data_IF_026533781085
#
_entry.id   IF_026533781085
#
_cell.length_a   1.000
_cell.length_b   1.000
_cell.length_c   1.000
_cell.angle_alpha   90.00
_cell.angle_beta   90.00
_cell.angle_gamma   90.00
#
_symmetry.space_group_name_H-M   'P 1'
#
loop_
_entity.id
_entity.type
_entity.pdbx_description
1 polymer ?
#
# COMPACT_ATOMS: atom_id res chain seq x y z
N UNK A 1 -11.39 17.75 5.23
CA UNK A 1 -10.84 17.19 5.13
C UNK A 1 -10.69 16.69 3.10
N UNK A 2 -9.64 16.67 3.02
CA UNK A 2 -9.45 16.22 1.82
C UNK A 2 -10.03 15.37 0.76
N UNK A 3 -11.28 15.08 -0.31
CA UNK A 3 -11.47 14.75 -0.50
C UNK A 3 -10.76 13.74 -1.74
N UNK A 4 -11.08 12.38 -1.85
CA UNK A 4 -10.43 11.21 -2.48
C UNK A 4 -11.69 10.29 -2.78
N UNK A 5 -11.35 9.54 -3.97
CA UNK A 5 -11.98 8.18 -4.35
C UNK A 5 -11.07 7.32 -4.22
N UNK A 6 -11.23 5.93 -4.52
CA UNK A 6 -10.86 4.94 -4.77
C UNK A 6 -11.29 4.19 -5.95
N UNK A 7 -10.70 3.74 -7.04
CA UNK A 7 -11.35 2.46 -8.04
C UNK A 7 -10.24 1.47 -7.95
N UNK A 8 -10.89 0.24 -8.69
CA UNK A 8 -9.92 -0.58 -8.75
C UNK A 8 -8.86 -0.48 -9.77
N UNK A 9 -7.23 -1.04 -9.58
CA UNK A 9 -6.06 -1.14 -10.55
C UNK A 9 -7.30 -1.92 -11.43
N UNK A 10 -6.74 -1.31 -12.96
CA UNK A 10 -6.44 -1.80 -14.62
C UNK A 10 -5.11 -1.94 -14.89
N UNK A 11 -5.37 -2.43 -16.07
CA UNK A 11 -4.30 -2.55 -16.59
C UNK A 11 -3.37 -1.23 -17.76
N UNK A 12 -4.27 -0.50 -17.90
CA UNK A 12 -3.84 1.09 -18.08
C UNK A 12 -2.60 1.77 -16.93
N UNK A 13 -2.82 1.23 -15.44
CA UNK A 13 -2.22 1.63 -14.19
C UNK A 13 -1.13 0.99 -14.09
N UNK A 14 -0.50 0.07 -14.31
CA UNK A 14 0.61 -0.96 -14.64
C UNK A 14 2.13 -0.09 -14.75
N UNK A 15 2.21 0.92 -15.39
CA UNK A 15 3.24 1.65 -15.82
C UNK A 15 3.55 2.72 -14.35
N UNK A 16 1.82 3.25 -14.12
CA UNK A 16 1.86 4.31 -12.97
C UNK A 16 2.54 3.32 -11.63
N UNK A 17 2.08 1.95 -11.25
CA UNK A 17 2.10 0.93 -9.93
C UNK A 17 3.99 1.14 -10.34
N UNK A 18 4.47 0.68 -11.09
CA UNK A 18 6.05 0.78 -11.42
C UNK A 18 6.53 1.79 -10.74
N UNK A 19 6.23 3.29 -10.82
CA UNK A 19 6.76 4.14 -10.54
C UNK A 19 6.58 4.93 -8.90
N UNK A 20 5.41 4.36 -8.88
CA UNK A 20 4.71 3.96 -7.35
C UNK A 20 5.67 3.44 -6.08
N UNK A 21 5.83 1.89 -7.04
CA UNK A 21 6.86 1.11 -6.31
C UNK A 21 8.08 1.93 -6.21
N UNK A 22 8.89 2.20 -7.28
CA UNK A 22 10.03 2.72 -7.16
C UNK A 22 10.23 3.84 -6.20
N UNK A 23 9.07 4.75 -5.95
CA UNK A 23 9.47 6.01 -5.06
C UNK A 23 9.04 5.08 -3.36
N UNK A 24 8.31 3.62 -3.51
CA UNK A 24 7.94 3.50 -1.95
C UNK A 24 9.08 2.61 -1.85
N UNK A 25 9.76 2.51 -2.47
CA UNK A 25 10.82 1.37 -2.24
C UNK A 25 12.55 2.53 -1.63
N UNK A 26 12.39 3.60 -2.12
CA UNK A 26 13.26 4.98 -1.61
C UNK A 26 12.60 5.70 -0.37
N UNK A 27 11.37 4.87 -0.31
CA UNK A 27 10.93 5.75 1.45
C UNK A 27 11.57 5.42 2.15
N UNK A 28 12.05 5.59 3.16
CA UNK A 28 12.88 5.89 4.49
C UNK A 28 12.26 4.99 5.18
N UNK A 29 12.14 4.45 6.08
CA UNK A 29 11.99 2.89 7.09
C UNK A 29 10.32 2.93 6.27
N UNK A 30 9.93 2.57 4.86
CA UNK A 30 9.06 1.81 4.58
C UNK A 30 8.97 0.04 4.89
N UNK A 31 7.93 -0.70 5.02
CA UNK A 31 8.35 -2.10 5.30
C UNK A 31 9.34 -2.60 4.05
N UNK A 32 9.16 -2.25 3.29
CA UNK A 32 10.05 -2.52 1.92
C UNK A 32 11.16 -1.92 1.66
N UNK A 33 11.63 -0.69 2.36
CA UNK A 33 12.71 -0.36 2.25
C UNK A 33 13.99 -1.37 2.15
N UNK A 34 15.15 -1.27 1.03
CA UNK A 34 15.77 -2.15 1.16
C UNK A 34 15.47 -3.19 -0.28
N UNK A 35 14.49 -3.24 -0.27
CA UNK A 35 14.18 -4.42 -1.26
C UNK A 35 14.81 -3.72 -3.02
N UNK A 36 15.32 -4.63 -3.55
CA UNK A 36 15.51 -4.39 -5.04
C UNK A 36 14.60 -4.18 -5.65
N UNK A 37 14.62 -3.14 -6.53
CA UNK A 37 13.61 -2.80 -7.55
C UNK A 37 13.03 -3.77 -8.86
N UNK A 38 12.40 -4.61 -8.98
CA UNK A 38 12.17 -5.22 -9.38
C UNK A 38 11.93 -4.79 -11.31
N UNK A 39 12.60 -5.92 -12.20
CA UNK A 39 12.67 -5.31 -13.41
C UNK A 39 10.91 -5.01 -13.90
N UNK A 40 10.99 -4.08 -14.43
CA UNK A 40 9.50 -4.05 -15.39
C UNK A 40 8.15 -5.10 -15.42
N UNK A 41 9.24 -6.26 -16.25
CA UNK A 41 8.40 -6.88 -16.86
C UNK A 41 7.95 -7.91 -15.85
N UNK A 42 8.62 -8.03 -15.01
CA UNK A 42 8.26 -8.73 -13.24
C UNK A 42 6.80 -7.92 -12.64
N UNK A 43 7.21 -7.01 -12.80
CA UNK A 43 6.58 -6.25 -12.17
C UNK A 43 4.59 -6.16 -12.62
N UNK A 44 5.06 -6.07 -13.97
CA UNK A 44 3.97 -5.92 -15.10
C UNK A 44 2.98 -7.55 -14.78
N UNK A 45 4.19 -8.37 -14.75
CA UNK A 45 3.43 -9.74 -14.58
C UNK A 45 2.97 -10.05 -13.19
N UNK A 46 3.39 -9.13 -11.99
CA UNK A 46 2.71 -8.88 -10.81
C UNK A 46 1.36 -8.33 -10.58
N UNK A 47 0.82 -7.52 -11.63
CA UNK A 47 -0.49 -6.41 -11.89
C UNK A 47 -0.77 -7.40 -12.85
N UNK A 48 -0.70 -8.22 -13.84
CA UNK A 48 -1.40 -9.42 -14.56
C UNK A 48 -1.83 -10.22 -13.66
N UNK A 49 -1.23 -10.97 -13.05
CA UNK A 49 -1.94 -12.20 -12.18
C UNK A 49 -2.59 -11.85 -11.26
N UNK A 50 -2.33 -10.42 -10.69
CA UNK A 50 -3.22 -9.99 -9.75
C UNK A 50 -5.14 -10.10 -10.08
N UNK A 51 -4.65 -9.18 -11.88
CA UNK A 51 -6.07 -8.74 -12.69
C UNK A 51 -6.49 -10.20 -13.08
N UNK A 52 -6.03 -11.12 -13.30
CA UNK A 52 -6.42 -12.37 -14.18
C UNK A 52 -6.62 -13.34 -13.40
N UNK A 53 -5.51 -13.93 -12.58
CA UNK A 53 -5.75 -14.70 -11.68
C UNK A 53 -5.51 -14.56 -10.22
N UNK A 54 -6.74 -13.51 -9.32
CA UNK A 54 -6.37 -13.26 -8.50
C UNK A 54 -6.59 -14.25 -7.48
N UNK A 55 -7.39 -15.63 -8.02
CA UNK A 55 -7.29 -16.59 -6.52
C UNK A 55 -5.88 -16.94 -6.50
N UNK A 56 -4.72 -16.76 -6.95
CA UNK A 56 -3.43 -17.36 -7.21
C UNK A 56 -2.49 -16.42 -6.62
N UNK A 57 -3.04 -15.05 -6.37
CA UNK A 57 -2.11 -13.64 -6.25
C UNK A 57 -1.89 -13.59 -4.61
N UNK A 58 -1.42 -12.77 -3.49
CA UNK A 58 -1.51 -12.17 -2.47
C UNK A 58 -2.14 -11.32 -1.99
N UNK A 59 -2.93 -10.00 -3.14
CA UNK A 59 -3.71 -9.26 -3.31
C UNK A 59 -4.97 -9.80 -3.28
N UNK A 60 -5.60 -9.65 -2.80
CA UNK A 60 -7.02 -9.57 -2.20
C UNK A 60 -7.98 -8.54 -3.22
N UNK A 61 -7.98 -6.84 -2.68
CA UNK A 61 -8.42 -5.76 -3.28
C UNK A 61 -7.01 -4.75 -3.49
N UNK A 62 -6.81 -4.04 -4.80
CA UNK A 62 -6.15 -3.53 -4.67
C UNK A 62 -6.58 -2.15 -5.20
N UNK A 63 -6.47 -0.65 -5.26
CA UNK A 63 -7.32 0.41 -5.65
C UNK A 63 -6.65 1.50 -5.72
N UNK A 64 -6.09 2.23 -6.50
CA UNK A 64 -5.76 3.64 -7.06
C UNK A 64 -6.65 5.01 -6.22
N UNK A 65 -5.86 5.78 -5.97
CA UNK A 65 -6.31 6.63 -5.26
C UNK A 65 -6.41 8.03 -6.00
N UNK A 66 -7.46 8.74 -6.28
CA UNK A 66 -7.75 9.62 -6.55
C UNK A 66 -8.49 10.72 -6.34
N UNK A 67 -7.48 11.95 -6.66
CA UNK A 67 -8.64 13.18 -6.81
C UNK A 67 -9.75 13.78 -7.33
N UNK A 68 -10.69 14.93 -7.04
CA UNK A 68 -11.32 15.13 -7.71
C UNK A 68 -11.05 15.46 -9.22
N UNK A 69 -10.18 16.25 -9.45
CA UNK A 69 -9.41 16.00 -10.71
C UNK A 69 -9.46 15.13 -11.50
N UNK A 70 -9.71 14.18 -10.54
CA UNK A 70 -8.85 12.55 -11.58
C UNK A 70 -7.29 12.78 -11.97
N UNK A 71 -6.52 13.13 -10.87
CA UNK A 71 -5.27 12.82 -10.57
C UNK A 71 -5.09 11.91 -9.43
N UNK A 72 -4.11 11.08 -9.87
CA UNK A 72 -3.51 9.67 -9.38
C UNK A 72 -2.57 10.57 -8.57
N UNK A 73 -3.10 9.90 -6.69
CA UNK A 73 -2.45 10.35 -5.74
C UNK A 73 -1.20 9.26 -4.99
N UNK A 74 -1.84 7.30 -5.01
CA UNK A 74 -0.93 6.63 -4.73
C UNK A 74 -1.78 5.63 -4.64
N UNK A 75 -1.91 4.59 -4.43
CA UNK A 75 -2.61 3.53 -4.44
C UNK A 75 -2.55 2.95 -2.64
N UNK A 76 -3.64 1.92 -2.70
CA UNK A 76 -4.53 1.18 -0.99
C UNK A 76 -4.37 -0.08 -1.69
N UNK A 77 -4.05 -1.02 -0.40
CA UNK A 77 -4.12 -2.56 -1.04
C UNK A 77 -4.74 -3.38 0.27
N UNK A 78 -5.59 -4.34 0.19
CA UNK A 78 -5.64 -5.23 1.02
C UNK A 78 -5.50 -6.85 0.75
N UNK A 79 -4.22 -7.48 1.33
CA UNK A 79 -3.93 -8.74 1.04
C UNK A 79 -5.04 -10.03 1.41
N UNK A 80 -5.25 -10.95 0.59
CA UNK A 80 -5.96 -12.00 1.46
C UNK A 80 -5.94 -12.48 2.89
N UNK A 81 -4.79 -12.26 3.60
CA UNK A 81 -4.76 -12.50 5.12
C UNK A 81 -4.98 -11.25 6.28
N UNK A 82 -5.68 -10.17 5.39
CA UNK A 82 -6.61 -9.25 5.41
C UNK A 82 -5.40 -7.68 6.21
N UNK A 83 -4.18 -8.09 5.45
CA UNK A 83 -3.09 -7.36 5.46
C UNK A 83 -3.01 -5.92 5.05
N UNK A 84 -3.25 -4.88 5.46
CA UNK A 84 -3.73 -3.61 4.58
C UNK A 84 -2.32 -2.96 4.47
N UNK A 85 -1.99 -2.01 3.27
CA UNK A 85 -0.94 -1.50 3.30
C UNK A 85 -1.28 -0.03 2.37
N UNK A 86 -0.49 1.24 2.44
CA UNK A 86 -0.86 2.18 1.67
C UNK A 86 0.33 2.87 1.21
N UNK A 87 0.67 3.58 -0.44
CA UNK A 87 1.30 4.30 -0.40
C UNK A 87 0.59 5.56 -1.49
N UNK A 88 0.97 6.89 -0.43
CA UNK A 88 0.69 8.18 -1.09
C UNK A 88 1.79 8.58 -1.77
N UNK A 89 1.66 9.11 -2.76
CA UNK A 89 2.87 10.24 -3.32
C UNK A 89 3.34 10.87 -2.13
N UNK A 90 5.09 11.12 -2.45
CA UNK A 90 5.23 12.47 -1.65
C UNK A 90 4.85 13.61 -1.85
N UNK A 91 4.59 14.22 -2.67
CA UNK A 91 4.15 15.27 -3.26
C UNK A 91 2.96 15.37 -2.55
N UNK A 92 1.83 14.67 -2.31
CA UNK A 92 0.74 14.76 -1.79
C UNK A 92 0.35 14.41 -0.34
N UNK A 93 1.75 13.93 0.14
CA UNK A 93 1.58 13.22 1.50
C UNK A 93 1.23 14.35 2.73
N UNK A 94 0.61 13.68 3.93
CA UNK A 94 0.16 15.26 5.09
C UNK A 94 -0.60 15.97 4.78
N UNK A 95 -1.56 15.88 3.54
CA UNK A 95 -3.06 16.05 3.04
C UNK A 95 -4.17 15.62 3.58
N UNK A 96 -3.98 14.34 3.96
CA UNK A 96 -5.04 13.88 4.95
C UNK A 96 -5.63 12.54 3.76
N UNK A 97 -4.97 12.40 2.57
CA UNK A 97 -5.73 11.30 1.67
C UNK A 97 -5.21 10.17 1.59
N UNK A 98 -4.10 10.13 2.53
CA UNK A 98 -3.64 8.57 3.00
C UNK A 98 -4.79 8.11 4.15
N UNK A 99 -5.37 8.86 4.52
CA UNK A 99 -6.52 8.88 5.49
C UNK A 99 -7.68 8.28 5.12
N UNK A 100 -8.25 9.23 4.27
CA UNK A 100 -9.70 8.94 3.53
C UNK A 100 -9.64 7.52 2.76
N UNK A 101 -8.35 7.04 1.90
CA UNK A 101 -8.18 6.28 1.13
C UNK A 101 -8.40 4.92 2.03
N UNK A 102 -7.30 5.04 2.96
CA UNK A 102 -7.25 3.58 4.27
C UNK A 102 -8.93 3.45 4.21
N UNK A 103 -9.70 5.03 4.70
CA UNK A 103 -10.93 4.42 5.72
C UNK A 103 -11.98 3.88 4.16
N UNK A 104 -11.93 4.26 3.07
CA UNK A 104 -12.78 3.92 1.75
C UNK A 104 -12.70 2.47 2.05
N UNK A 105 -10.97 1.87 1.93
CA UNK A 105 -10.88 0.59 1.12
C UNK A 105 -11.34 -0.15 2.38
N UNK A 106 -11.18 0.15 3.71
CA UNK A 106 -11.71 -0.74 4.67
C UNK A 106 -13.44 -0.72 5.10
N UNK A 107 -13.78 0.25 4.41
CA UNK A 107 -15.57 0.11 3.86
C UNK A 107 -15.87 -0.46 2.97
N UNK A 108 -15.08 -0.51 1.94
CA UNK A 108 -15.92 -1.48 0.58
C UNK A 108 -15.41 -2.44 1.23
N UNK A 109 -13.90 -3.55 1.80
CA UNK A 109 -13.57 -4.63 2.26
C UNK A 109 -13.93 -4.77 3.63
N UNK A 110 -15.07 -5.00 4.50
CA UNK A 110 -15.49 -5.20 5.65
C UNK A 110 -14.84 -6.74 5.87
N UNK A 111 -13.70 -6.82 6.91
CA UNK A 111 -13.05 -7.44 7.74
C UNK A 111 -13.24 -7.53 8.94
N UNK A 112 -13.14 -9.02 9.87
CA UNK A 112 -13.59 -9.12 11.30
C UNK A 112 -12.47 -8.38 11.78
N UNK A 113 -11.04 -8.80 10.92
CA UNK A 113 -9.79 -8.13 11.71
C UNK A 113 -8.61 -7.66 10.69
N UNK A 114 -8.41 -6.63 10.56
CA UNK A 114 -7.60 -6.28 10.05
C UNK A 114 -6.05 -5.97 10.49
N UNK A 115 -4.55 -5.95 9.85
CA UNK A 115 -3.31 -6.32 10.15
C UNK A 115 -2.76 -5.27 9.22
N UNK A 116 -1.78 -4.30 9.83
CA UNK A 116 -1.14 -3.80 9.28
C UNK A 116 0.92 -3.84 9.69
N UNK A 117 1.93 -3.98 8.55
CA UNK A 117 2.86 -4.39 9.32
C UNK A 117 3.35 -3.02 8.67
N UNK A 118 3.97 -2.02 10.21
CA UNK A 118 5.33 -1.09 9.82
C UNK A 118 6.12 -1.28 10.36
N UNK A 119 7.77 -0.79 9.73
CA UNK A 119 9.21 -0.90 10.62
C UNK A 119 8.70 -0.06 11.57
N UNK A 120 9.68 -0.63 12.69
CA UNK A 120 9.83 0.07 14.25
C UNK A 120 10.44 1.79 14.26
N UNK A 121 10.89 1.73 13.21
CA UNK A 121 11.57 2.92 12.83
C UNK A 121 10.73 4.04 11.88
N UNK A 122 9.83 3.72 11.31
CA UNK A 122 8.63 4.35 10.94
C UNK A 122 7.71 4.94 12.01
N UNK A 123 7.68 6.51 12.82
CA UNK A 123 7.06 6.87 13.72
C UNK A 123 6.31 7.70 13.08
N UNK A 124 5.67 8.20 11.87
CA UNK A 124 5.09 8.68 11.40
C UNK A 124 4.10 7.71 10.95
N UNK A 125 4.24 6.15 10.35
CA UNK A 125 3.73 5.28 9.82
C UNK A 125 3.07 4.54 11.38
N UNK A 126 3.58 4.88 12.29
CA UNK A 126 3.11 4.09 13.77
C UNK A 126 2.14 4.71 13.65
N UNK A 127 2.54 6.26 13.87
CA UNK A 127 1.25 6.85 14.49
C UNK A 127 -0.39 7.20 13.28
N UNK A 128 0.39 7.08 12.79
CA UNK A 128 -1.10 7.29 11.59
C UNK A 128 -1.77 6.06 11.71
N UNK A 129 -1.08 4.85 11.52
CA UNK A 129 -1.89 3.42 12.11
C UNK A 129 -3.19 3.20 13.12
N UNK A 130 -1.95 4.06 14.17
CA UNK A 130 -2.73 4.30 15.68
C UNK A 130 -4.30 5.14 15.58
N UNK A 131 -4.28 6.02 14.35
CA UNK A 131 -5.61 6.81 14.26
C UNK A 131 -6.62 6.00 13.81
N UNK A 132 -6.51 4.66 13.22
CA UNK A 132 -7.98 3.48 12.93
C UNK A 132 -7.49 2.84 14.11
N UNK A 133 -7.20 2.88 15.18
CA UNK A 133 -7.55 2.12 16.54
C UNK A 133 -6.65 0.38 16.45
N UNK A 134 -5.71 0.42 15.37
CA UNK A 134 -5.00 -0.56 15.30
C UNK A 134 -3.74 -0.43 16.66
N UNK A 135 -3.67 -1.70 17.10
CA UNK A 135 -2.93 -1.95 18.49
C UNK A 135 -1.62 -3.05 17.89
N UNK A 136 -0.59 -2.80 19.07
CA UNK A 136 0.66 -4.12 18.83
C UNK A 136 0.24 -5.13 19.27
N UNK A 137 0.47 -5.94 18.34
CA UNK A 137 0.42 -7.58 18.19
C UNK A 137 1.60 -8.30 18.27
N UNK A 138 2.61 -7.87 17.52
CA UNK A 138 3.85 -8.99 17.74
C UNK A 138 4.89 -8.12 17.33
N UNK A 139 6.29 -8.09 17.54
CA UNK A 139 7.40 -8.08 17.18
C UNK A 139 7.92 -8.48 15.71
N UNK A 140 8.27 -8.48 14.65
CA UNK A 140 9.20 -9.02 13.93
C UNK A 140 11.00 -8.52 14.06
N UNK A 141 11.58 -9.97 14.79
CA UNK A 141 13.12 -9.78 14.53
C UNK A 141 13.39 -10.50 13.44
N UNK A 142 14.85 -9.87 12.77
CA UNK A 142 15.38 -10.23 11.41
C UNK A 142 16.87 -10.10 12.09
N UNK A 143 17.96 -11.45 11.40
CA UNK A 143 18.90 -11.40 11.74
C UNK A 143 19.65 -11.27 10.56
N UNK A 144 20.78 -10.66 10.30
CA UNK A 144 21.77 -10.43 8.95
C UNK A 144 22.65 -10.98 9.51
N UNK A 145 23.03 -12.11 8.68
CA UNK A 145 24.07 -13.08 8.95
C UNK A 145 25.24 -12.52 8.01
N UNK A 146 25.90 -11.22 8.17
CA UNK A 146 26.87 -11.06 7.21
C UNK A 146 28.29 -11.91 7.67
N UNK A 147 28.69 -12.55 6.54
CA UNK A 147 29.98 -13.33 6.83
C UNK A 147 31.34 -12.48 6.93
#
# INVERSE_FOLDING_TARGET
MNNCKIRLVEERDIPILFEHLKEFLETPNASTTGNPLPLFEDSKKFVLKYLYENENHEYDKWYMVINDEDEILGNVYIKKKNIISYHILEKYQKQGFGETSVKLMMKKNPRKTYFAVVNMNNKPSIEFIKKFKFKEKAFIFEKTNDS
#
